data_IF_428683298015
#
_entry.id   IF_428683298015
#
_cell.length_a   1.000
_cell.length_b   1.000
_cell.length_c   1.000
_cell.angle_alpha   90.00
_cell.angle_beta   90.00
_cell.angle_gamma   90.00
#
_symmetry.space_group_name_H-M   'P 1'
#
loop_
_entity.id
_entity.type
_entity.pdbx_description
1 polymer ?
#
# COMPACT_ATOMS: atom_id res chain seq x y z
N UNK A 1 14.67 -26.72 46.04
CA UNK A 1 15.56 -26.09 45.84
C UNK A 1 15.41 -24.50 45.23
N UNK A 2 15.54 -23.81 45.25
CA UNK A 2 15.47 -22.63 44.16
C UNK A 2 17.39 -22.79 44.00
N UNK A 3 17.31 -22.85 42.66
CA UNK A 3 19.16 -22.45 42.10
C UNK A 3 18.82 -20.81 42.32
N UNK A 4 19.82 -20.28 42.51
CA UNK A 4 19.92 -18.72 42.47
C UNK A 4 21.04 -19.06 41.50
N UNK A 5 20.38 -18.39 40.19
CA UNK A 5 21.06 -17.70 39.05
C UNK A 5 22.00 -16.63 39.46
N UNK A 6 23.48 -16.74 39.30
CA UNK A 6 24.68 -15.74 39.58
C UNK A 6 24.42 -14.67 38.76
N UNK A 7 24.68 -13.48 38.85
CA UNK A 7 25.01 -12.49 38.29
C UNK A 7 25.76 -12.12 37.32
N UNK A 8 25.25 -11.97 35.94
CA UNK A 8 25.59 -12.17 34.72
C UNK A 8 27.04 -10.65 34.78
N UNK A 9 28.60 -10.93 34.89
CA UNK A 9 29.60 -9.83 35.22
C UNK A 9 28.96 -9.51 33.57
N UNK A 10 28.87 -8.27 33.59
CA UNK A 10 29.13 -6.86 31.95
C UNK A 10 30.01 -7.08 31.48
N UNK A 11 30.43 -7.50 30.62
CA UNK A 11 31.59 -8.01 29.63
C UNK A 11 32.60 -6.51 29.72
N UNK A 12 33.64 -6.57 29.98
CA UNK A 12 34.42 -4.96 30.06
C UNK A 12 34.24 -4.31 29.04
N UNK A 13 34.69 -3.06 29.68
CA UNK A 13 34.39 -2.16 28.06
C UNK A 13 35.78 -1.94 26.99
N UNK A 14 34.70 -2.56 25.85
CA UNK A 14 35.50 -3.10 24.96
C UNK A 14 36.24 -1.39 23.68
N UNK A 15 37.24 -1.18 24.15
CA UNK A 15 37.69 0.43 23.26
C UNK A 15 36.98 -0.05 21.20
N UNK A 16 35.79 0.74 21.39
CA UNK A 16 35.64 0.93 19.95
C UNK A 16 35.76 2.36 19.32
N UNK A 17 36.62 1.87 18.23
CA UNK A 17 37.06 3.01 17.24
C UNK A 17 36.15 2.92 16.22
N UNK A 18 35.67 4.32 16.19
CA UNK A 18 35.04 5.15 15.06
C UNK A 18 35.39 4.58 13.75
N UNK A 19 34.59 4.30 12.53
CA UNK A 19 35.51 4.33 11.20
C UNK A 19 35.51 6.02 10.58
N UNK A 20 36.50 6.80 9.96
CA UNK A 20 36.91 7.67 9.49
C UNK A 20 35.89 7.79 8.47
N UNK A 21 35.48 6.64 7.48
CA UNK A 21 34.63 6.83 6.10
C UNK A 21 33.22 6.84 6.89
N UNK A 22 32.52 5.57 7.17
CA UNK A 22 31.23 5.63 7.67
C UNK A 22 30.68 5.98 9.12
N UNK A 23 31.96 6.22 9.35
CA UNK A 23 30.99 7.18 11.10
C UNK A 23 30.54 5.69 12.26
N UNK A 24 30.96 4.34 11.58
CA UNK A 24 30.15 3.30 12.36
C UNK A 24 31.60 2.58 13.11
N UNK A 25 31.35 2.21 14.80
CA UNK A 25 32.16 1.72 15.51
C UNK A 25 32.49 0.42 15.68
N UNK A 26 33.79 0.01 15.66
CA UNK A 26 34.15 -0.98 15.60
C UNK A 26 35.09 -1.50 16.92
N UNK A 27 35.75 -2.60 16.97
CA UNK A 27 37.11 -3.28 17.57
C UNK A 27 38.51 -2.84 16.48
N UNK A 28 38.97 -2.80 17.28
CA UNK A 28 40.52 -2.21 16.49
C UNK A 28 40.78 -3.65 15.34
N UNK A 29 40.69 -5.13 15.72
CA UNK A 29 41.32 -6.01 14.72
C UNK A 29 39.77 -5.67 13.31
N UNK A 30 38.54 -5.34 13.94
CA UNK A 30 37.43 -5.36 12.70
C UNK A 30 37.72 -4.34 11.98
N UNK A 31 37.82 -3.28 12.33
CA UNK A 31 38.09 -1.70 11.70
C UNK A 31 38.78 -1.82 10.65
N UNK A 32 40.23 -2.80 11.17
CA UNK A 32 41.37 -3.00 10.03
C UNK A 32 40.63 -4.01 8.75
N UNK A 33 39.88 -4.43 8.68
CA UNK A 33 38.94 -4.96 7.68
C UNK A 33 37.73 -4.39 7.37
N UNK A 34 37.37 -3.71 8.00
CA UNK A 34 36.05 -2.84 7.99
C UNK A 34 37.01 -1.37 7.15
N UNK A 35 37.75 -1.12 7.01
CA UNK A 35 38.29 0.10 6.16
C UNK A 35 38.70 -0.28 5.15
N UNK A 36 39.08 -1.50 4.75
CA UNK A 36 39.28 -1.78 3.07
C UNK A 36 37.94 -1.71 2.45
N UNK A 37 36.82 -2.62 3.01
CA UNK A 37 35.55 -2.30 1.88
C UNK A 37 34.90 -0.96 2.27
N UNK A 38 35.04 -0.64 3.22
CA UNK A 38 34.24 0.83 3.73
C UNK A 38 34.56 1.55 2.35
N UNK A 39 36.07 2.13 2.51
CA UNK A 39 36.81 3.28 1.34
C UNK A 39 36.19 2.40 -0.22
N UNK A 40 36.38 1.33 -0.53
CA UNK A 40 35.93 0.90 -1.75
C UNK A 40 34.15 1.31 -2.05
N UNK A 41 33.46 0.84 -0.93
CA UNK A 41 32.41 0.98 -1.13
C UNK A 41 31.93 2.54 -1.20
N UNK A 42 32.81 3.41 -0.72
CA UNK A 42 32.45 4.88 -1.09
C UNK A 42 32.89 5.28 -2.14
N UNK A 43 34.20 4.84 -2.74
CA UNK A 43 34.86 5.49 -4.23
C UNK A 43 33.65 4.80 -5.03
N UNK A 44 33.09 3.82 -5.20
CA UNK A 44 32.43 2.77 -6.03
C UNK A 44 30.90 4.02 -6.05
N UNK A 45 30.99 4.50 -6.81
CA UNK A 45 29.48 5.17 -7.01
C UNK A 45 28.28 4.01 -7.26
N UNK A 46 27.45 3.27 -6.91
CA UNK A 46 26.65 2.35 -6.88
C UNK A 46 25.84 2.84 -8.64
N UNK A 47 25.72 2.37 -9.47
CA UNK A 47 24.76 2.26 -10.46
C UNK A 47 23.34 2.31 -10.22
N UNK A 48 22.54 2.79 -10.59
CA UNK A 48 21.34 3.15 -10.55
C UNK A 48 20.52 1.55 -11.13
N UNK A 49 20.57 0.81 -10.35
CA UNK A 49 19.66 -0.24 -10.58
C UNK A 49 18.47 -0.51 -11.52
N UNK A 50 18.55 -0.53 -12.64
CA UNK A 50 17.02 -0.06 -13.28
C UNK A 50 16.22 -1.69 -13.60
N UNK A 51 15.07 -1.67 -13.05
CA UNK A 51 14.28 -3.14 -13.18
C UNK A 51 14.09 -3.36 -13.99
N UNK A 52 13.87 -2.36 -15.67
CA UNK A 52 13.57 -2.86 -16.66
C UNK A 52 15.01 -3.64 -17.14
N UNK A 53 15.82 -3.23 -17.21
CA UNK A 53 17.15 -3.53 -17.86
C UNK A 53 17.54 -4.72 -17.11
N UNK A 54 16.94 -5.36 -15.55
CA UNK A 54 17.49 -6.50 -15.03
C UNK A 54 16.36 -7.27 -16.03
N UNK A 55 14.97 -7.09 -16.08
CA UNK A 55 14.04 -8.04 -16.38
C UNK A 55 14.31 -8.61 -17.86
N UNK A 56 14.68 -6.98 -18.81
CA UNK A 56 15.07 -7.52 -19.65
C UNK A 56 16.10 -7.98 -20.61
N UNK A 57 16.84 -8.10 -19.42
CA UNK A 57 18.47 -8.59 -19.96
C UNK A 57 18.51 -10.40 -20.26
N UNK A 58 18.49 -10.47 -21.07
CA UNK A 58 18.90 -12.41 -21.64
C UNK A 58 17.32 -12.88 -21.94
N UNK A 59 16.45 -11.84 -22.73
CA UNK A 59 15.07 -12.18 -23.30
C UNK A 59 15.70 -11.48 -24.65
N UNK A 60 14.23 -12.03 -25.58
CA UNK A 60 14.18 -11.27 -26.75
C UNK A 60 14.23 -9.58 -26.92
N UNK A 61 12.79 -9.33 -25.69
CA UNK A 61 12.90 -8.11 -25.94
C UNK A 61 13.72 -6.85 -25.65
N UNK A 62 15.08 -7.54 -25.25
CA UNK A 62 16.07 -6.31 -25.87
C UNK A 62 15.94 -5.55 -26.42
N UNK A 63 15.36 -5.76 -27.99
CA UNK A 63 15.51 -5.24 -28.52
C UNK A 63 13.98 -3.99 -28.99
N UNK A 64 13.00 -4.57 -28.02
CA UNK A 64 12.13 -3.35 -28.29
C UNK A 64 12.39 -1.55 -28.02
N UNK A 65 13.08 -0.84 -28.78
CA UNK A 65 13.20 0.81 -28.33
C UNK A 65 12.15 0.90 -27.69
N UNK A 66 12.55 1.83 -26.26
CA UNK A 66 11.43 2.23 -25.50
C UNK A 66 10.68 3.28 -26.45
N UNK A 67 9.29 2.16 -26.09
CA UNK A 67 8.16 2.52 -26.75
C UNK A 67 7.88 4.15 -26.35
N UNK A 68 7.72 4.92 -26.75
CA UNK A 68 7.40 6.50 -26.89
C UNK A 68 6.78 6.75 -25.57
N UNK A 69 6.85 7.41 -24.53
CA UNK A 69 6.16 7.39 -23.01
C UNK A 69 4.84 8.30 -23.81
N UNK A 70 3.89 7.37 -23.99
CA UNK A 70 2.57 7.72 -24.70
C UNK A 70 2.62 8.69 -23.70
N UNK A 71 2.17 9.99 -24.42
CA UNK A 71 2.04 11.27 -23.90
C UNK A 71 0.95 11.38 -22.53
N UNK A 72 1.57 11.96 -21.63
CA UNK A 72 1.02 11.47 -20.47
C UNK A 72 -0.64 12.14 -20.69
N UNK A 73 -1.56 11.95 -20.13
CA UNK A 73 -2.58 12.65 -19.86
C UNK A 73 -2.51 13.56 -18.85
N UNK A 74 -2.65 14.90 -19.28
CA UNK A 74 -2.60 16.05 -18.56
C UNK A 74 -2.60 15.75 -17.07
N UNK A 75 -1.88 15.48 -16.49
CA UNK A 75 -1.80 15.42 -14.70
C UNK A 75 -2.90 15.75 -13.98
N UNK A 76 -3.84 14.99 -14.03
CA UNK A 76 -5.27 15.45 -13.04
C UNK A 76 -4.78 15.91 -12.27
N UNK A 77 -5.36 17.41 -11.17
CA UNK A 77 -4.51 18.22 -10.45
C UNK A 77 -5.00 17.35 -9.07
N UNK A 78 -3.82 17.17 -8.19
CA UNK A 78 -4.38 16.27 -7.16
C UNK A 78 -5.30 16.44 -6.39
N UNK A 79 -6.62 15.18 -5.98
CA UNK A 79 -7.57 15.50 -4.91
C UNK A 79 -7.00 15.37 -3.18
N UNK A 80 -6.22 15.44 -3.36
CA UNK A 80 -5.47 15.34 -2.18
C UNK A 80 -6.01 16.02 -0.94
N UNK A 81 -6.27 17.26 -0.56
CA UNK A 81 -7.24 18.08 0.15
C UNK A 81 -8.69 17.54 0.62
N UNK A 82 -9.00 16.84 -0.35
CA UNK A 82 -10.32 16.35 -0.47
C UNK A 82 -10.49 14.73 -0.06
N UNK A 83 -9.54 14.20 0.07
CA UNK A 83 -9.34 12.35 -0.07
C UNK A 83 -8.81 12.52 1.44
N UNK A 84 -7.76 13.73 2.04
CA UNK A 84 -7.80 13.60 3.01
C UNK A 84 -8.72 14.20 3.89
N UNK A 85 -9.03 15.21 3.80
CA UNK A 85 -10.59 15.53 4.65
C UNK A 85 -11.54 14.49 4.67
N UNK A 86 -11.99 13.61 3.49
CA UNK A 86 -12.59 12.76 3.54
C UNK A 86 -12.63 11.20 4.31
N UNK A 87 -11.27 11.02 4.35
CA UNK A 87 -10.57 9.82 5.50
C UNK A 87 -10.75 10.75 6.89
N UNK A 88 -10.55 11.87 7.17
CA UNK A 88 -10.05 12.29 8.55
C UNK A 88 -11.98 12.31 9.18
N UNK A 89 -12.72 12.94 8.29
CA UNK A 89 -14.32 12.83 8.69
C UNK A 89 -14.76 11.20 8.72
N UNK A 90 -14.26 10.46 7.78
CA UNK A 90 -14.83 8.89 8.21
C UNK A 90 -14.10 8.37 9.35
N UNK A 91 -13.16 8.77 9.85
CA UNK A 91 -12.18 7.98 11.03
C UNK A 91 -12.83 8.78 12.18
N UNK A 92 -13.46 9.93 11.87
CA UNK A 92 -14.16 10.62 13.33
C UNK A 92 -15.64 10.15 13.58
N UNK A 93 -16.55 10.30 12.12
CA UNK A 93 -17.30 9.51 12.26
C UNK A 93 -17.29 7.67 12.89
N UNK A 94 -16.30 6.93 12.53
CA UNK A 94 -16.35 5.92 12.48
C UNK A 94 -16.12 5.76 14.46
N UNK A 95 -15.09 6.70 14.84
CA UNK A 95 -14.60 6.67 16.62
C UNK A 95 -15.99 7.02 17.17
N UNK A 96 -16.82 8.20 16.95
CA UNK A 96 -18.23 8.73 17.44
C UNK A 96 -19.39 7.44 17.28
N UNK A 97 -19.31 6.35 16.58
CA UNK A 97 -19.95 5.25 16.28
C UNK A 97 -20.07 3.99 17.32
N UNK A 98 -18.35 3.52 17.49
CA UNK A 98 -17.68 2.74 18.05
C UNK A 98 -18.27 3.38 19.95
N UNK A 99 -17.90 4.09 19.70
CA UNK A 99 -18.17 5.08 21.22
C UNK A 99 -19.51 5.10 21.27
N UNK A 100 -20.64 5.36 20.50
CA UNK A 100 -21.85 5.27 21.23
C UNK A 100 -22.43 4.07 20.99
N UNK A 101 -21.66 2.75 20.32
CA UNK A 101 -22.21 1.48 20.41
C UNK A 101 -21.71 0.70 22.16
N UNK A 102 -20.67 1.35 22.39
CA UNK A 102 -20.18 1.09 23.45
C UNK A 102 -21.00 2.01 25.01
N UNK A 103 -21.28 3.12 25.10
CA UNK A 103 -21.77 3.88 25.51
C UNK A 103 -24.13 3.51 25.98
N UNK A 104 -23.84 2.45 24.60
CA UNK A 104 -25.73 2.52 24.80
C UNK A 104 -26.17 3.63 23.90
N UNK A 105 -25.48 4.50 23.70
CA UNK A 105 -26.72 5.31 23.32
C UNK A 105 -26.93 5.03 22.07
N UNK A 106 -27.85 5.79 21.47
CA UNK A 106 -29.01 5.89 20.28
C UNK A 106 -27.73 5.89 19.08
N UNK A 107 -27.57 5.20 17.90
CA UNK A 107 -26.44 5.69 16.70
C UNK A 107 -27.22 6.93 16.30
N UNK A 108 -25.62 7.52 15.86
CA UNK A 108 -25.69 8.77 15.23
C UNK A 108 -26.37 8.09 13.50
N UNK A 109 -26.94 9.04 12.94
CA UNK A 109 -27.49 8.45 11.87
C UNK A 109 -26.13 8.36 10.81
N UNK A 110 -26.17 7.38 10.12
CA UNK A 110 -24.94 7.43 9.47
C UNK A 110 -25.03 8.47 8.54
N UNK A 111 -23.65 9.22 8.19
CA UNK A 111 -23.18 10.21 7.36
C UNK A 111 -23.60 10.21 6.30
N UNK A 112 -24.41 10.85 5.45
CA UNK A 112 -24.89 11.01 4.06
C UNK A 112 -23.46 10.99 3.21
N UNK A 113 -23.35 9.76 2.64
CA UNK A 113 -22.26 9.69 1.51
C UNK A 113 -21.80 10.50 1.00
N UNK A 114 -20.95 11.57 0.49
CA UNK A 114 -20.74 12.70 -0.33
C UNK A 114 -20.83 12.39 -1.89
N UNK A 115 -22.03 12.44 -2.52
CA UNK A 115 -21.98 12.26 -3.91
C UNK A 115 -20.86 12.95 -4.79
N UNK A 116 -19.65 11.98 -4.87
CA UNK A 116 -19.08 12.42 -6.01
C UNK A 116 -19.62 12.85 -7.44
N UNK A 117 -19.68 13.74 -8.04
CA UNK A 117 -19.91 14.41 -9.26
C UNK A 117 -19.55 13.68 -10.40
N UNK A 118 -18.09 12.89 -10.13
CA UNK A 118 -17.64 12.69 -11.22
C UNK A 118 -17.98 10.78 -11.33
N UNK A 119 -18.49 10.27 -10.67
CA UNK A 119 -19.22 9.13 -11.33
C UNK A 119 -20.42 8.91 -11.66
N UNK A 120 -20.20 8.00 -12.57
CA UNK A 120 -21.75 7.54 -13.47
C UNK A 120 -22.32 6.23 -12.79
N UNK A 121 -23.21 5.98 -12.55
CA UNK A 121 -24.19 5.05 -12.05
C UNK A 121 -24.35 4.00 -13.67
N UNK A 122 -24.31 2.54 -13.53
CA UNK A 122 -24.30 1.73 -14.73
C UNK A 122 -26.54 1.59 -14.53
N UNK A 123 -26.87 1.61 -15.67
CA UNK A 123 -28.24 1.42 -15.30
C UNK A 123 -29.09 -0.06 -15.21
N UNK A 124 -27.77 -1.04 -15.73
CA UNK A 124 -28.43 -2.29 -15.06
C UNK A 124 -28.11 -2.76 -13.79
N UNK A 125 -26.83 -2.73 -13.13
CA UNK A 125 -26.55 -3.46 -11.98
C UNK A 125 -26.32 -2.14 -10.96
N UNK A 126 -26.30 -1.00 -11.68
CA UNK A 126 -26.70 0.12 -10.42
C UNK A 126 -25.27 0.67 -9.58
N UNK A 127 -24.00 -0.41 -10.29
CA UNK A 127 -22.69 0.03 -9.96
C UNK A 127 -22.34 1.25 -10.12
N UNK A 128 -21.53 1.75 -9.34
CA UNK A 128 -20.81 3.14 -9.59
C UNK A 128 -19.52 3.31 -9.78
N UNK A 129 -18.94 4.03 -11.27
CA UNK A 129 -18.00 3.71 -11.80
C UNK A 129 -17.82 5.48 -12.30
N UNK A 130 -16.02 5.72 -12.14
CA UNK A 130 -15.73 6.65 -13.37
C UNK A 130 -15.82 6.52 -14.48
N UNK A 131 -16.06 7.97 -15.34
CA UNK A 131 -16.34 8.23 -16.51
C UNK A 131 -15.35 6.97 -17.49
N UNK A 132 -14.25 7.14 -17.53
CA UNK A 132 -13.67 5.83 -18.44
C UNK A 132 -13.61 4.35 -17.98
N UNK A 133 -14.31 4.20 -16.90
CA UNK A 133 -14.74 2.70 -16.30
C UNK A 133 -15.59 2.60 -16.30
N UNK A 134 -16.83 3.53 -16.89
CA UNK A 134 -18.27 3.68 -16.95
C UNK A 134 -18.23 2.69 -18.11
N UNK A 135 -17.74 3.82 -19.35
CA UNK A 135 -18.16 3.21 -20.68
C UNK A 135 -17.38 2.14 -20.87
N UNK A 136 -16.27 1.48 -20.19
CA UNK A 136 -16.22 -0.12 -20.83
C UNK A 136 -17.05 -0.57 -19.92
N UNK A 137 -17.06 -0.64 -18.59
CA UNK A 137 -18.06 -1.29 -17.58
C UNK A 137 -19.72 -1.32 -18.41
N UNK A 138 -20.37 -0.12 -19.04
CA UNK A 138 -22.05 -0.24 -19.57
C UNK A 138 -21.77 -1.05 -20.75
N UNK A 139 -20.87 -1.16 -21.61
CA UNK A 139 -21.57 -2.30 -22.86
C UNK A 139 -20.87 -3.53 -22.03
N UNK A 140 -20.39 -3.80 -21.81
CA UNK A 140 -20.15 -5.33 -20.81
C UNK A 140 -21.39 -5.65 -20.10
N UNK A 141 -21.52 -4.25 -19.13
CA UNK A 141 -22.93 -4.84 -18.44
C UNK A 141 -23.95 -5.10 -19.14
N UNK A 142 -24.35 -4.26 -20.16
CA UNK A 142 -25.23 -4.30 -21.25
C UNK A 142 -25.85 -5.76 -22.00
N UNK A 143 -24.83 -5.96 -22.19
CA UNK A 143 -24.21 -7.52 -22.78
C UNK A 143 -24.61 -8.44 -22.09
N UNK A 144 -23.89 -8.39 -20.71
CA UNK A 144 -24.38 -9.39 -20.15
C UNK A 144 -26.02 -9.71 -19.45
N UNK A 145 -26.17 -8.27 -19.24
CA UNK A 145 -28.03 -8.19 -18.83
C UNK A 145 -28.58 -9.07 -19.96
N UNK A 146 -28.45 -8.59 -21.29
CA UNK A 146 -29.14 -9.20 -22.42
C UNK A 146 -28.99 -10.73 -22.61
N UNK A 147 -27.44 -11.51 -22.07
CA UNK A 147 -27.32 -12.60 -22.31
C UNK A 147 -27.56 -13.84 -21.22
N UNK A 148 -28.01 -12.25 -19.92
CA UNK A 148 -29.19 -13.71 -18.88
C UNK A 148 -30.52 -13.07 -18.52
N UNK A 149 -31.83 -13.88 -18.87
CA UNK A 149 -32.92 -13.55 -18.39
C UNK A 149 -32.51 -13.45 -17.29
N UNK A 150 -33.10 -12.47 -16.78
CA UNK A 150 -33.34 -11.88 -14.94
C UNK A 150 -33.40 -13.01 -13.87
N UNK A 151 -32.98 -14.13 -13.87
CA UNK A 151 -32.84 -14.92 -12.55
C UNK A 151 -31.13 -15.59 -12.03
N UNK A 152 -30.48 -14.90 -11.58
CA UNK A 152 -29.20 -14.53 -10.62
C UNK A 152 -30.42 -14.86 -9.41
N UNK A 153 -30.37 -16.03 -9.42
CA UNK A 153 -30.68 -17.19 -7.76
C UNK A 153 -29.85 -15.80 -6.87
N UNK A 154 -30.78 -15.33 -5.88
CA UNK A 154 -30.95 -15.02 -4.41
C UNK A 154 -30.15 -16.37 -4.07
N UNK A 155 -29.00 -16.81 -4.19
CA UNK A 155 -28.81 -17.91 -2.96
C UNK A 155 -28.97 -17.66 -2.04
N UNK A 156 -29.75 -18.17 -1.59
CA UNK A 156 -30.33 -18.37 -0.10
C UNK A 156 -29.10 -18.34 1.01
N UNK A 157 -28.67 -17.18 1.29
CA UNK A 157 -27.49 -17.61 2.54
C UNK A 157 -28.65 -18.35 3.44
N UNK A 158 -28.78 -19.58 3.78
CA UNK A 158 -29.32 -20.23 4.59
C UNK A 158 -28.50 -19.26 6.43
N UNK A 159 -29.69 -18.40 7.10
CA UNK A 159 -29.51 -18.18 8.14
C UNK A 159 -29.05 -19.05 8.98
N UNK A 160 -27.85 -18.61 9.28
CA UNK A 160 -26.82 -19.54 10.34
C UNK A 160 -27.30 -19.25 11.69
N UNK A 161 -28.18 -20.03 12.00
CA UNK A 161 -28.92 -20.42 13.32
C UNK A 161 -27.33 -19.35 14.30
N UNK A 162 -27.83 -18.97 15.38
CA UNK A 162 -27.23 -18.15 16.25
C UNK A 162 -27.50 -19.37 17.60
N UNK A 163 -25.82 -20.33 17.67
CA UNK A 163 -25.78 -20.70 18.83
C UNK A 163 -24.52 -19.89 19.57
#
# INVERSE_FOLDING_TARGET
MMEEFEDGTAPPPVDLVQCNSCKRTFLPDVLKKHTNFCQQSKAKKKYVFDSRSQRTRGTEFSVLEPTQPKAEPPKKPSNWRKNHKDLTSSVRAAKIFSAAMKDGRSLPPPPPHPYDPDYIQCSYCQRRFKQSAADRHIQICKEQHARIPNECTIIQMPQRPFY
#
